data_IF_581224539317
#
_entry.id   IF_581224539317
#
_cell.length_a   1.000
_cell.length_b   1.000
_cell.length_c   1.000
_cell.angle_alpha   90.00
_cell.angle_beta   90.00
_cell.angle_gamma   90.00
#
_symmetry.space_group_name_H-M   'P 1'
#
loop_
_entity.id
_entity.type
_entity.pdbx_description
1 polymer ?
#
# COMPACT_ATOMS: atom_id res chain seq x y z
N UNK A 1 -2.88 27.63 -5.12
CA UNK A 1 -3.72 26.84 -5.89
C UNK A 1 -3.05 26.53 -7.07
N UNK A 2 -1.67 26.64 -8.04
CA UNK A 2 -2.05 26.59 -9.35
C UNK A 2 -0.81 25.13 -9.26
N UNK A 3 -0.20 25.15 -8.10
CA UNK A 3 0.59 23.78 -8.02
C UNK A 3 -0.58 22.15 -7.68
N UNK A 4 -1.12 22.91 -6.77
CA UNK A 4 -2.24 21.62 -7.08
C UNK A 4 -2.97 21.17 -8.31
N UNK A 5 -2.82 22.11 -8.81
CA UNK A 5 -3.83 21.79 -10.07
C UNK A 5 -2.64 20.92 -11.42
N UNK A 6 -0.99 21.02 -11.54
CA UNK A 6 -0.48 20.86 -11.86
C UNK A 6 -0.26 19.41 -11.71
N UNK A 7 -0.34 18.89 -10.33
CA UNK A 7 0.23 17.41 -9.87
C UNK A 7 -1.19 16.73 -10.20
N UNK A 8 -2.93 17.30 -9.80
CA UNK A 8 -3.74 16.60 -10.55
C UNK A 8 -3.42 16.25 -12.10
N UNK A 9 -3.22 17.34 -12.84
CA UNK A 9 -2.93 17.04 -14.96
C UNK A 9 -1.70 15.90 -14.91
N UNK A 10 -0.62 16.08 -13.95
CA UNK A 10 0.41 14.45 -13.90
C UNK A 10 -0.27 13.39 -14.04
N UNK A 11 -1.31 13.25 -12.54
CA UNK A 11 -2.21 11.89 -12.28
C UNK A 11 -3.33 11.74 -13.14
N UNK A 12 -3.81 12.67 -13.74
CA UNK A 12 -4.81 12.26 -14.56
C UNK A 12 -4.00 11.94 -16.34
N UNK A 13 -2.74 12.21 -16.24
CA UNK A 13 -2.09 12.42 -17.76
C UNK A 13 -1.77 10.46 -17.34
N UNK A 14 -1.49 10.22 -16.43
CA UNK A 14 -0.57 8.80 -15.87
C UNK A 14 -1.59 7.93 -16.26
N UNK A 15 -2.77 8.05 -15.74
CA UNK A 15 -4.38 7.48 -15.73
C UNK A 15 -4.60 7.15 -17.23
N UNK A 16 -4.55 8.49 -18.14
CA UNK A 16 -5.17 8.74 -19.71
C UNK A 16 -3.48 8.14 -20.25
N UNK A 17 -2.70 7.55 -19.85
CA UNK A 17 -1.50 6.19 -20.71
C UNK A 17 -1.96 5.10 -21.07
N UNK A 18 -2.55 4.38 -19.31
CA UNK A 18 -2.78 2.98 -18.88
C UNK A 18 -4.08 2.93 -19.53
N UNK A 19 -4.97 3.55 -20.08
CA UNK A 19 -6.03 3.54 -20.58
C UNK A 19 -5.58 3.45 -22.02
N UNK A 20 -4.89 4.51 -23.06
CA UNK A 20 -4.28 4.48 -24.63
C UNK A 20 -3.71 2.72 -24.85
N UNK A 21 -3.11 2.30 -23.83
CA UNK A 21 -2.71 0.74 -24.49
C UNK A 21 -4.28 -0.25 -24.82
N UNK A 22 -5.50 0.04 -24.03
CA UNK A 22 -6.34 -1.18 -25.19
C UNK A 22 -6.42 -1.10 -26.68
N UNK A 23 -5.39 -1.41 -27.20
CA UNK A 23 -5.56 -1.94 -28.37
C UNK A 23 -6.49 -3.10 -28.56
N UNK A 24 -7.54 -3.59 -29.24
CA UNK A 24 -8.00 -4.57 -29.58
C UNK A 24 -7.90 -5.69 -28.52
N UNK A 25 -9.17 -6.01 -28.70
CA UNK A 25 -9.89 -6.81 -27.38
C UNK A 25 -10.17 -8.00 -27.92
N UNK A 26 -8.85 -8.70 -28.04
CA UNK A 26 -8.72 -10.39 -28.09
C UNK A 26 -8.72 -10.58 -26.81
N UNK A 27 -9.74 -11.84 -26.32
CA UNK A 27 -9.87 -12.37 -25.13
C UNK A 27 -8.55 -12.09 -23.92
N UNK A 28 -8.37 -10.76 -23.67
CA UNK A 28 -7.35 -10.46 -22.75
C UNK A 28 -7.72 -10.99 -21.59
N UNK A 29 -6.63 -11.65 -20.63
CA UNK A 29 -6.26 -12.31 -19.36
C UNK A 29 -6.44 -11.26 -18.16
N UNK A 30 -7.46 -10.11 -18.28
CA UNK A 30 -7.31 -8.97 -17.13
C UNK A 30 -7.84 -10.17 -16.13
N UNK A 31 -7.25 -10.04 -14.59
CA UNK A 31 -7.86 -10.25 -13.68
C UNK A 31 -7.82 -9.13 -12.74
N UNK A 32 -9.05 -9.10 -11.90
CA UNK A 32 -9.28 -8.11 -10.89
C UNK A 32 -9.40 -8.48 -9.66
N UNK A 33 -8.84 -8.28 -8.48
CA UNK A 33 -9.15 -8.67 -6.69
C UNK A 33 -9.30 -7.33 -6.06
N UNK A 34 -9.78 -8.08 -5.08
CA UNK A 34 -10.41 -7.21 -3.57
C UNK A 34 -9.69 -8.01 -2.46
N UNK A 35 -8.26 -7.14 -1.65
CA UNK A 35 -8.01 -7.81 -0.93
C UNK A 35 -8.09 -7.15 0.45
N UNK A 36 -8.30 -8.06 1.43
CA UNK A 36 -8.40 -7.33 2.48
C UNK A 36 -6.66 -7.36 3.52
N UNK A 37 -6.12 -6.20 4.15
CA UNK A 37 -4.78 -5.85 4.00
C UNK A 37 -5.04 -5.72 5.37
N UNK A 38 -3.70 -6.46 6.23
CA UNK A 38 -2.82 -6.10 7.11
C UNK A 38 -1.66 -5.40 7.00
N UNK A 39 -1.17 -4.65 8.48
CA UNK A 39 0.07 -3.99 8.38
C UNK A 39 1.07 -3.92 9.80
N UNK A 40 2.31 -4.15 9.21
CA UNK A 40 2.93 -4.06 10.44
C UNK A 40 4.48 -3.10 10.07
N UNK A 41 4.65 -2.47 11.01
CA UNK A 41 5.85 -1.65 10.91
C UNK A 41 6.93 -2.21 11.06
N UNK A 42 7.85 -1.43 9.85
CA UNK A 42 9.16 -1.67 9.63
C UNK A 42 10.25 -0.80 10.55
N UNK A 43 9.84 0.72 9.92
CA UNK A 43 10.16 1.98 10.28
C UNK A 43 9.24 2.99 9.47
N UNK A 44 8.96 3.47 10.55
CA UNK A 44 8.05 4.62 10.19
C UNK A 44 8.37 5.95 11.34
N UNK A 45 9.27 7.00 11.21
CA UNK A 45 10.65 7.95 11.63
C UNK A 45 9.48 8.82 11.96
N UNK A 46 9.08 9.41 12.92
CA UNK A 46 8.57 10.22 13.86
C UNK A 46 9.22 11.75 12.92
N UNK A 47 8.38 12.93 13.37
CA UNK A 47 8.77 14.28 12.86
C UNK A 47 9.59 15.02 14.07
N UNK A 48 9.97 14.58 15.20
CA UNK A 48 10.67 14.88 16.39
C UNK A 48 11.75 13.97 16.35
N UNK A 49 12.66 14.04 16.80
CA UNK A 49 14.21 13.77 17.36
C UNK A 49 14.11 12.78 18.81
N UNK A 50 12.66 12.33 18.75
CA UNK A 50 12.22 10.83 19.66
C UNK A 50 13.01 9.44 18.57
N UNK A 51 13.82 9.12 19.40
CA UNK A 51 14.67 7.81 19.33
C UNK A 51 13.10 6.42 19.39
N UNK A 52 12.73 6.14 17.86
CA UNK A 52 11.38 5.52 18.12
C UNK A 52 10.16 6.14 16.76
N UNK A 53 9.87 4.81 16.10
CA UNK A 53 8.71 4.86 15.43
C UNK A 53 7.84 5.29 15.86
N UNK A 54 6.75 6.43 14.53
CA UNK A 54 5.92 6.91 14.92
C UNK A 54 4.83 6.48 15.62
N UNK A 55 4.64 5.06 15.01
CA UNK A 55 3.40 4.02 15.35
C UNK A 55 4.16 2.63 15.01
N UNK A 56 3.90 2.07 16.06
CA UNK A 56 5.07 0.90 16.30
C UNK A 56 4.00 -0.65 16.84
N UNK A 57 3.18 -0.63 15.66
CA UNK A 57 1.94 -1.79 15.74
C UNK A 57 1.72 -2.59 14.23
N UNK A 58 0.61 -4.04 14.65
CA UNK A 58 0.45 -4.39 13.78
C UNK A 58 -1.33 -3.88 13.44
N UNK A 59 -1.82 -4.13 12.40
CA UNK A 59 -2.77 -3.34 12.17
C UNK A 59 -3.87 -4.46 11.24
N UNK A 60 -4.54 -4.78 11.57
CA UNK A 60 -5.97 -5.70 10.73
C UNK A 60 -6.43 -4.57 9.89
N UNK A 61 -6.12 -3.48 9.72
CA UNK A 61 -7.58 -2.59 9.03
C UNK A 61 -6.68 -1.62 7.66
N UNK A 62 -7.47 -2.76 6.68
CA UNK A 62 -6.60 -2.04 5.23
C UNK A 62 -7.80 -2.79 4.14
N UNK A 63 -7.76 -2.08 2.93
CA UNK A 63 -8.45 -2.59 2.06
C UNK A 63 -7.59 -2.71 0.91
N UNK A 64 -7.75 -3.16 -0.01
CA UNK A 64 -6.74 -3.32 -1.47
C UNK A 64 -7.87 -3.81 -3.02
N UNK A 65 -7.36 -3.05 -3.75
CA UNK A 65 -8.07 -3.07 -5.40
C UNK A 65 -7.00 -3.58 -5.93
N UNK A 66 -6.78 -4.61 -6.73
CA UNK A 66 -5.84 -5.08 -7.73
C UNK A 66 -6.17 -5.98 -9.51
N UNK A 67 -5.16 -4.90 -10.59
CA UNK A 67 -5.33 -5.66 -11.67
C UNK A 67 -4.70 -6.01 -12.24
N UNK A 68 -4.40 -7.33 -12.82
CA UNK A 68 -3.11 -8.35 -13.67
C UNK A 68 -3.42 -8.20 -14.79
N UNK A 69 -3.10 -7.85 -16.00
CA UNK A 69 -3.23 -8.23 -17.18
C UNK A 69 -2.04 -9.40 -17.34
N UNK A 70 -2.07 -10.61 -18.03
CA UNK A 70 -1.78 -11.67 -18.44
C UNK A 70 -1.19 -11.65 -19.75
N UNK A 71 -0.13 -10.90 -20.65
CA UNK A 71 -0.27 -10.93 -21.66
C UNK A 71 -0.14 -12.76 -23.13
N UNK A 72 0.87 -13.58 -22.29
CA UNK A 72 0.86 -14.45 -22.28
C UNK A 72 -0.28 -15.46 -21.97
N UNK A 73 -1.14 -16.19 -22.26
CA UNK A 73 -1.83 -17.28 -21.97
C UNK A 73 -1.30 -18.78 -21.29
N UNK A 74 0.02 -18.89 -21.72
CA UNK A 74 0.61 -19.80 -20.98
C UNK A 74 1.86 -19.38 -20.01
N UNK A 75 1.98 -17.79 -20.22
CA UNK A 75 3.23 -17.08 -19.66
C UNK A 75 3.01 -17.06 -18.03
N UNK A 76 4.69 -16.81 -17.48
CA UNK A 76 4.71 -16.64 -16.18
C UNK A 76 4.46 -15.23 -15.60
N UNK A 77 4.72 -14.31 -16.50
CA UNK A 77 4.52 -12.75 -16.56
C UNK A 77 3.47 -12.10 -16.39
N UNK A 78 2.58 -11.32 -15.63
CA UNK A 78 1.52 -10.35 -15.35
C UNK A 78 2.47 -9.36 -15.73
N UNK A 79 1.36 -8.27 -15.78
CA UNK A 79 1.53 -6.51 -15.23
C UNK A 79 0.05 -6.04 -14.64
N UNK A 80 0.24 -5.29 -13.96
CA UNK A 80 -1.04 -4.40 -13.56
C UNK A 80 -0.37 -3.24 -12.54
N UNK A 81 -1.67 -2.80 -11.47
CA UNK A 81 -1.85 -1.85 -10.84
C UNK A 81 -2.01 -2.19 -9.71
N UNK A 82 -2.37 -1.58 -8.59
CA UNK A 82 -2.80 -1.83 -6.99
C UNK A 82 -2.95 -0.42 -6.22
N UNK A 83 -4.12 -0.46 -5.82
CA UNK A 83 -4.14 0.29 -5.17
C UNK A 83 -4.93 -0.08 -3.57
N UNK A 84 -3.94 0.62 -2.74
CA UNK A 84 -4.79 -0.01 -1.32
C UNK A 84 -4.63 1.22 -0.13
N UNK A 85 -5.66 1.15 1.10
CA UNK A 85 -5.86 1.96 2.08
C UNK A 85 -5.03 1.01 2.96
N UNK A 86 -4.41 1.41 4.17
CA UNK A 86 -3.54 0.86 4.84
C UNK A 86 -3.53 1.72 5.88
N UNK A 87 -4.15 1.15 7.61
CA UNK A 87 -4.41 1.97 8.69
C UNK A 87 -3.44 1.36 9.74
N UNK A 88 -2.24 1.57 10.38
CA UNK A 88 -1.41 1.80 11.46
C UNK A 88 -1.85 2.76 12.78
N UNK A 89 -2.58 2.45 13.63
CA UNK A 89 -2.72 3.07 14.64
C UNK A 89 -2.18 2.54 15.97
N UNK A 90 -1.85 3.49 17.13
CA UNK A 90 -1.22 3.06 18.39
C UNK A 90 -2.00 3.90 19.17
N UNK A 91 -2.54 3.72 20.40
CA UNK A 91 -2.99 4.09 21.59
C UNK A 91 -1.52 3.96 22.62
N UNK A 92 -1.34 5.09 22.80
CA UNK A 92 -0.29 4.97 24.25
C UNK A 92 -0.54 6.18 25.20
N UNK A 93 -0.75 5.49 26.13
CA UNK A 93 -1.02 6.39 27.66
C UNK A 93 0.27 6.78 27.92
N UNK A 94 0.90 7.96 27.90
CA UNK A 94 1.95 8.66 28.28
C UNK A 94 1.85 9.84 28.99
N UNK A 95 2.16 9.88 30.06
CA UNK A 95 2.49 11.12 30.84
C UNK A 95 3.50 12.28 30.26
N UNK A 96 3.34 13.52 30.01
CA UNK A 96 4.02 14.07 29.24
C UNK A 96 4.40 15.29 30.69
N UNK A 97 5.58 15.17 30.63
CA UNK A 97 5.94 16.13 31.97
C UNK A 97 6.72 17.40 31.32
N UNK A 98 5.71 18.45 31.24
CA UNK A 98 5.60 19.57 31.19
C UNK A 98 6.31 20.30 32.62
N UNK A 99 7.05 21.44 32.42
CA UNK A 99 7.90 22.23 33.19
C UNK A 99 6.65 22.80 33.58
N UNK A 100 6.34 22.22 35.27
CA UNK A 100 5.52 23.16 36.05
C UNK A 100 3.54 21.71 35.68
N UNK A 101 3.78 20.71 35.02
CA UNK A 101 2.52 20.72 34.88
C UNK A 101 2.76 19.18 34.02
N UNK A 102 2.16 18.02 34.73
CA UNK A 102 2.34 16.65 34.63
C UNK A 102 0.86 16.85 33.76
N UNK A 103 0.92 16.83 32.68
CA UNK A 103 -0.46 16.20 31.90
C UNK A 103 0.06 14.83 31.52
N UNK A 104 -1.07 13.49 31.77
CA UNK A 104 -1.34 12.74 31.93
C UNK A 104 -2.46 12.65 30.48
N UNK A 105 -2.09 11.81 29.46
CA UNK A 105 -3.44 11.75 27.96
C UNK A 105 -2.87 10.66 27.63
N UNK A 106 -3.93 10.16 27.44
CA UNK A 106 -4.38 9.38 26.52
C UNK A 106 -3.77 9.46 24.87
N UNK A 107 -2.67 9.51 23.88
CA UNK A 107 -2.09 9.58 22.79
C UNK A 107 -2.46 8.59 21.69
N UNK A 108 -3.02 9.15 20.55
CA UNK A 108 -3.05 8.32 19.61
C UNK A 108 -2.91 8.29 18.51
N UNK A 109 -1.89 7.70 17.88
CA UNK A 109 -0.80 7.97 17.03
C UNK A 109 -1.48 6.90 15.77
N UNK A 110 -2.11 7.97 14.57
CA UNK A 110 -3.01 7.21 13.24
C UNK A 110 -1.67 7.05 11.98
N UNK A 111 -1.51 6.35 11.62
CA UNK A 111 -0.95 6.19 10.24
C UNK A 111 -1.29 5.33 8.87
N UNK A 112 -1.84 6.43 8.16
CA UNK A 112 -3.07 6.37 7.16
C UNK A 112 -1.52 6.12 5.87
N UNK A 113 -1.67 5.34 5.00
CA UNK A 113 -1.31 4.91 3.86
C UNK A 113 -2.22 4.60 2.30
N UNK A 114 -1.89 5.58 1.39
CA UNK A 114 -2.34 4.81 0.04
C UNK A 114 -1.51 4.94 -0.95
N UNK A 115 -0.97 3.57 -0.76
CA UNK A 115 -0.34 3.28 -2.18
C UNK A 115 -1.39 3.17 -3.86
N UNK A 116 -0.44 3.70 -4.25
CA UNK A 116 -1.12 3.58 -6.01
C UNK A 116 0.65 3.26 -7.13
N UNK A 117 0.14 1.94 -7.38
CA UNK A 117 1.59 1.08 -7.92
C UNK A 117 0.98 0.56 -8.83
N UNK A 118 1.98 0.69 -10.01
CA UNK A 118 2.38 -0.42 -10.85
C UNK A 118 2.93 -1.27 -10.55
N UNK A 119 2.74 -2.36 -11.18
CA UNK A 119 3.86 -3.92 -10.94
C UNK A 119 3.80 -4.69 -12.18
N UNK A 120 4.56 -5.86 -11.46
CA UNK A 120 4.97 -6.45 -12.31
C UNK A 120 5.26 -7.52 -11.83
N UNK A 121 4.89 -9.02 -12.12
CA UNK A 121 4.90 -10.29 -11.08
C UNK A 121 5.01 -11.38 -12.26
N UNK A 122 6.21 -12.58 -11.88
CA UNK A 122 6.77 -13.73 -12.34
C UNK A 122 6.46 -14.40 -11.10
N UNK A 123 5.65 -15.60 -12.30
CA UNK A 123 4.91 -16.80 -11.46
C UNK A 123 5.54 -18.33 -11.63
N UNK A 124 5.94 -18.79 -10.58
CA UNK A 124 6.46 -19.96 -10.32
C UNK A 124 5.68 -21.12 -10.46
N UNK A 125 5.85 -22.57 -11.39
CA UNK A 125 4.86 -23.88 -11.57
C UNK A 125 3.81 -23.29 -12.73
N UNK A 126 3.17 -24.64 -12.53
CA UNK A 126 2.22 -24.47 -13.55
C UNK A 126 0.74 -24.03 -13.22
N UNK A 127 -0.04 -23.74 -14.46
CA UNK A 127 -1.35 -23.16 -14.41
C UNK A 127 -2.55 -24.09 -13.92
N UNK A 128 -3.07 -23.90 -13.05
CA UNK A 128 -4.26 -24.83 -12.23
C UNK A 128 -3.70 -25.12 -10.89
N UNK A 129 -2.55 -24.75 -10.79
CA UNK A 129 -2.25 -25.63 -8.97
C UNK A 129 -2.23 -23.95 -8.42
N UNK A 130 -1.46 -24.26 -7.55
CA UNK A 130 -0.73 -23.23 -6.11
C UNK A 130 -0.12 -22.56 -6.84
N UNK A 131 0.23 -21.38 -7.31
CA UNK A 131 1.32 -20.81 -8.44
C UNK A 131 2.13 -19.84 -6.71
N UNK A 132 3.12 -19.94 -6.80
CA UNK A 132 3.84 -18.86 -6.27
C UNK A 132 4.49 -17.66 -7.19
N UNK A 133 4.56 -16.39 -6.38
CA UNK A 133 5.16 -15.56 -7.08
C UNK A 133 6.20 -14.64 -6.90
N UNK A 134 6.82 -13.45 -7.27
CA UNK A 134 7.13 -12.85 -6.90
C UNK A 134 7.16 -11.70 -8.00
N UNK A 135 7.00 -10.14 -7.20
CA UNK A 135 6.31 -9.24 -7.67
C UNK A 135 7.43 -7.83 -7.48
N UNK A 136 7.40 -7.01 -8.49
CA UNK A 136 7.66 -5.80 -7.95
C UNK A 136 6.90 -4.76 -8.29
N UNK A 137 6.76 -3.93 -7.68
CA UNK A 137 5.35 -2.92 -7.38
C UNK A 137 6.43 -1.40 -7.29
N UNK A 138 6.12 -0.39 -8.23
CA UNK A 138 6.65 0.73 -8.13
C UNK A 138 5.70 1.90 -8.34
N UNK A 139 5.59 3.24 -7.49
CA UNK A 139 4.81 4.14 -7.67
C UNK A 139 4.47 5.48 -6.22
N UNK A 140 3.11 5.51 -6.41
CA UNK A 140 3.22 6.94 -5.56
C UNK A 140 2.53 6.25 -4.09
N UNK A 141 2.36 6.85 -2.95
CA UNK A 141 2.31 6.75 -1.67
C UNK A 141 1.81 8.21 -1.27
N UNK A 142 0.48 7.98 -0.48
CA UNK A 142 -0.39 8.85 0.14
C UNK A 142 -0.22 8.75 1.41
N UNK A 143 0.71 9.23 2.48
CA UNK A 143 0.70 9.26 3.23
C UNK A 143 0.21 10.28 4.51
N UNK A 144 -0.60 10.05 5.46
CA UNK A 144 -1.26 11.21 6.29
C UNK A 144 -0.50 10.47 7.74
N UNK A 145 0.09 11.18 8.33
CA UNK A 145 0.14 11.20 9.66
C UNK A 145 -0.42 12.27 10.99
N UNK A 146 -1.36 11.33 11.49
CA UNK A 146 -2.04 12.39 12.70
C UNK A 146 -1.46 11.94 13.83
N UNK A 147 -0.99 13.06 15.36
CA UNK A 147 -1.14 12.47 16.62
C UNK A 147 -2.27 13.19 16.75
N UNK A 148 -3.03 12.78 17.92
CA UNK A 148 -4.50 13.22 18.50
C UNK A 148 -3.87 13.00 20.40
N UNK A 149 -3.39 14.42 20.88
CA UNK A 149 -3.32 14.22 22.03
C UNK A 149 -3.85 15.39 23.41
N UNK A 150 -5.03 14.75 23.85
CA UNK A 150 -6.13 15.73 24.06
C UNK A 150 -7.39 16.17 23.64
N UNK A 151 -6.65 17.26 23.64
CA UNK A 151 -7.89 18.54 22.54
C UNK A 151 -6.92 19.07 21.19
N UNK A 152 -5.84 18.39 21.46
CA UNK A 152 -4.75 18.67 20.03
C UNK A 152 -4.37 17.76 19.19
N UNK A 153 -4.60 18.07 17.92
CA UNK A 153 -4.42 17.06 16.84
C UNK A 153 -3.36 17.96 16.02
N UNK A 154 -2.57 16.91 15.62
CA UNK A 154 -1.55 17.31 14.87
C UNK A 154 -1.77 16.69 13.51
N UNK A 155 -1.80 17.10 11.92
CA UNK A 155 -1.90 16.26 11.05
C UNK A 155 -0.89 16.92 9.93
N UNK A 156 -0.17 15.56 9.34
CA UNK A 156 0.80 15.76 8.21
C UNK A 156 0.54 14.86 7.34
N UNK A 157 0.75 15.63 5.99
CA UNK A 157 0.16 15.00 4.60
C UNK A 157 0.82 15.05 3.53
N UNK A 158 1.43 13.73 2.82
CA UNK A 158 2.52 14.36 1.87
C UNK A 158 2.38 13.47 0.77
N UNK A 159 2.85 13.30 0.05
CA UNK A 159 3.28 12.54 -1.16
C UNK A 159 4.38 11.92 -1.35
N UNK A 160 4.78 10.40 -1.40
CA UNK A 160 6.08 9.70 -1.34
C UNK A 160 6.15 9.39 -2.63
N UNK A 161 7.44 8.83 -3.12
CA UNK A 161 7.58 7.42 -4.41
C UNK A 161 8.19 6.75 -3.57
N UNK A 162 7.95 5.54 -3.99
CA UNK A 162 8.57 4.23 -3.90
C UNK A 162 8.73 2.90 -4.50
N UNK A 163 8.97 2.38 -3.63
CA UNK A 163 8.45 0.60 -4.05
C UNK A 163 8.11 -0.36 -2.97
N UNK A 164 7.83 -1.35 -3.97
CA UNK A 164 7.17 -2.80 -2.95
C UNK A 164 7.72 -3.32 -3.27
N UNK A 165 8.71 -4.57 -3.35
CA UNK A 165 8.77 -5.84 -3.71
C UNK A 165 7.70 -6.75 -3.02
N UNK A 166 7.16 -8.02 -3.75
CA UNK A 166 6.63 -8.61 -3.03
C UNK A 166 6.81 -10.19 -3.36
N UNK A 167 5.75 -10.78 -2.64
CA UNK A 167 5.84 -12.60 -3.06
C UNK A 167 4.72 -13.03 -2.19
N UNK A 168 3.91 -13.75 -2.97
CA UNK A 168 2.30 -14.07 -3.03
C UNK A 168 2.28 -15.59 -3.47
N UNK A 169 0.99 -16.02 -3.60
CA UNK A 169 0.51 -17.20 -3.93
C UNK A 169 -0.63 -16.62 -4.46
N UNK A 170 -0.92 -17.44 -5.37
CA UNK A 170 -2.24 -17.81 -5.90
C UNK A 170 -2.99 -19.13 -6.21
N UNK A 171 -3.92 -19.90 -5.51
CA UNK A 171 -4.49 -20.80 -5.52
C UNK A 171 -5.61 -20.75 -6.24
N UNK A 172 -5.75 -21.52 -7.54
CA UNK A 172 -7.14 -21.62 -7.78
C UNK A 172 -8.54 -22.60 -7.06
N UNK A 173 -9.71 -21.51 -7.44
CA UNK A 173 -10.65 -22.46 -6.54
C UNK A 173 -11.94 -23.33 -7.22
N UNK A 174 -11.28 -24.13 -7.86
CA UNK A 174 -12.21 -25.31 -8.79
C UNK A 174 -12.63 -24.42 -9.99
N UNK A 175 -12.64 -23.36 -10.02
CA UNK A 175 -13.23 -22.36 -11.52
C UNK A 175 -11.78 -21.61 -11.99
N UNK A 176 -12.20 -21.71 -13.54
CA UNK A 176 -10.96 -21.00 -14.08
C UNK A 176 -11.00 -19.75 -13.80
N UNK A 177 -12.22 -18.53 -13.17
CA UNK A 177 -12.36 -17.33 -13.15
C UNK A 177 -12.28 -16.96 -11.51
N UNK A 178 -11.82 -18.00 -11.00
CA UNK A 178 -11.66 -17.05 -9.60
C UNK A 178 -10.41 -18.06 -8.72
N UNK A 179 -9.65 -17.18 -8.28
CA UNK A 179 -8.38 -17.35 -7.39
C UNK A 179 -8.44 -16.89 -6.06
N UNK A 180 -7.72 -17.79 -5.00
CA UNK A 180 -7.50 -17.00 -3.90
C UNK A 180 -6.24 -16.22 -3.98
N UNK A 181 -5.84 -15.16 -3.51
CA UNK A 181 -4.23 -14.52 -3.49
C UNK A 181 -3.86 -13.92 -1.60
N UNK A 182 -2.62 -14.64 -1.85
CA UNK A 182 -2.17 -13.93 -0.55
C UNK A 182 -0.95 -13.40 -1.06
N UNK A 183 -0.40 -12.32 -0.29
CA UNK A 183 1.05 -12.08 -0.37
C UNK A 183 1.55 -11.33 0.59
N UNK A 184 2.73 -11.15 0.61
CA UNK A 184 3.44 -10.36 1.33
C UNK A 184 4.59 -9.16 0.81
N UNK A 185 4.32 -7.95 1.31
CA UNK A 185 4.89 -6.79 0.61
C UNK A 185 5.66 -5.83 1.62
N UNK A 186 6.75 -5.73 1.14
CA UNK A 186 7.45 -4.64 1.77
C UNK A 186 7.71 -3.26 1.29
N UNK A 187 6.88 -2.63 1.68
CA UNK A 187 6.44 -1.17 1.31
C UNK A 187 7.46 -0.35 1.79
N UNK A 188 8.30 0.67 0.87
CA UNK A 188 9.13 1.39 1.21
C UNK A 188 8.99 2.58 0.09
N UNK A 189 8.26 3.69 1.07
CA UNK A 189 8.79 5.01 0.68
C UNK A 189 9.46 5.97 1.25
N UNK A 190 9.63 6.70 -0.13
CA UNK A 190 11.17 7.76 0.04
C UNK A 190 10.98 8.51 1.07
N UNK A 191 11.80 9.78 1.54
CA UNK A 191 11.62 10.68 2.02
C UNK A 191 10.92 12.12 1.04
N UNK A 192 10.27 12.34 1.63
CA UNK A 192 9.40 13.51 1.20
C UNK A 192 8.81 14.68 1.98
N UNK A 193 8.96 15.93 1.72
CA UNK A 193 7.91 16.57 2.62
C UNK A 193 8.57 17.27 3.74
N UNK A 194 9.99 16.79 4.20
CA UNK A 194 10.77 16.90 5.42
C UNK A 194 10.57 15.62 6.13
N UNK A 195 9.95 14.95 5.80
CA UNK A 195 9.43 13.49 6.68
C UNK A 195 10.83 12.30 6.39
N UNK A 196 10.88 11.32 7.08
CA UNK A 196 12.07 10.66 6.63
C UNK A 196 11.66 9.35 5.76
N UNK A 197 12.44 8.12 5.55
CA UNK A 197 11.45 7.22 4.66
C UNK A 197 10.49 6.60 5.28
N UNK A 198 9.76 5.82 5.13
CA UNK A 198 8.61 5.24 5.44
C UNK A 198 8.27 3.71 4.97
N UNK A 199 8.66 3.05 5.81
CA UNK A 199 8.62 1.10 5.37
C UNK A 199 7.84 0.54 6.70
N UNK A 200 6.88 -0.32 5.70
CA UNK A 200 6.13 -0.78 6.43
C UNK A 200 5.47 -2.44 6.09
N UNK A 201 5.80 -3.82 6.29
CA UNK A 201 4.78 -4.70 5.92
C UNK A 201 3.38 -4.40 5.19
N UNK A 202 3.01 -5.06 4.57
CA UNK A 202 1.51 -5.21 3.72
C UNK A 202 1.43 -6.48 3.97
N UNK A 203 0.53 -7.08 4.65
CA UNK A 203 -0.02 -8.33 4.46
C UNK A 203 -1.72 -8.79 3.46
N UNK A 204 -1.67 -9.32 2.48
CA UNK A 204 -2.51 -9.07 2.01
C UNK A 204 -3.03 -10.89 1.72
N UNK A 205 -4.67 -10.73 1.93
CA UNK A 205 -5.33 -11.93 1.47
C UNK A 205 -6.49 -11.56 0.82
N UNK A 206 -6.91 -12.20 0.17
CA UNK A 206 -8.40 -11.86 -1.10
C UNK A 206 -8.74 -12.90 -2.05
N UNK A 207 -9.29 -12.29 -3.04
CA UNK A 207 -10.12 -13.54 -4.05
C UNK A 207 -9.68 -12.42 -5.49
N UNK A 208 -9.37 -13.12 -6.42
CA UNK A 208 -8.92 -12.68 -8.06
C UNK A 208 -10.45 -13.18 -8.62
N UNK A 209 -10.89 -12.59 -9.73
CA UNK A 209 -11.71 -12.85 -10.81
C UNK A 209 -11.13 -12.21 -12.08
N UNK A 210 -11.58 -13.26 -13.07
CA UNK A 210 -11.31 -12.87 -14.38
C UNK A 210 -12.24 -12.72 -15.38
#
# INVERSE_FOLDING_TARGET
>A
MERKMRLLKGALASVALLVAFSGEAQAQDWWWGITYNMSATASLPGTSDSDGDFVDDFSFRGIGIEARYAPDRGGNLSYGFSGSWNVLNQKTDEVVNLPGADLSGTQLRYFNSIPLLVNAHYYFGSRGGIRPYAGLNVGTYWIERRADVSIISVKDDNWHFGWAPELGLIVPLGRPEVALIANARYNWAFSAGGSGDQKYWGFNIGFMYR
#
